data_IF_184732206212
#
_entry.id   IF_184732206212
#
_cell.length_a   1.000
_cell.length_b   1.000
_cell.length_c   1.000
_cell.angle_alpha   90.00
_cell.angle_beta   90.00
_cell.angle_gamma   90.00
#
_symmetry.space_group_name_H-M   'P 1'
#
loop_
_entity.id
_entity.type
_entity.pdbx_description
1 polymer ?
#
# COMPACT_ATOMS: atom_id res chain seq x y z
N UNK A 1 -33.37 14.21 -12.60
CA UNK A 1 -33.40 13.94 -11.05
C UNK A 1 -31.72 13.91 -10.56
N UNK A 2 -31.17 14.87 -10.45
CA UNK A 2 -30.04 14.90 -9.98
C UNK A 2 -29.34 13.95 -8.60
N UNK A 3 -29.18 12.85 -8.41
CA UNK A 3 -28.69 12.10 -7.82
C UNK A 3 -27.39 12.37 -7.19
N UNK A 4 -27.05 13.34 -6.56
CA UNK A 4 -25.77 13.18 -5.80
C UNK A 4 -24.71 13.15 -6.40
N UNK A 5 -23.43 13.34 -4.80
CA UNK A 5 -22.32 13.51 -5.50
C UNK A 5 -21.78 11.53 -5.80
N UNK A 6 -22.34 10.90 -5.59
CA UNK A 6 -22.38 9.13 -5.34
C UNK A 6 -22.32 8.78 -6.98
N UNK A 7 -22.56 9.33 -8.06
CA UNK A 7 -22.95 8.25 -8.92
C UNK A 7 -21.23 8.25 -10.00
N UNK A 8 -20.31 8.85 -9.64
CA UNK A 8 -19.01 9.30 -10.18
C UNK A 8 -18.39 7.50 -10.00
N UNK A 9 -17.74 7.07 -11.19
CA UNK A 9 -17.11 5.89 -11.31
C UNK A 9 -16.14 6.07 -10.25
N UNK A 10 -16.08 4.82 -9.42
CA UNK A 10 -14.41 4.93 -8.47
C UNK A 10 -13.58 4.96 -9.22
N UNK A 11 -12.37 5.62 -9.04
CA UNK A 11 -11.15 5.83 -9.39
C UNK A 11 -10.05 4.92 -8.63
N UNK A 12 -9.24 4.81 -9.95
CA UNK A 12 -7.97 3.59 -8.77
C UNK A 12 -6.77 4.82 -9.48
N UNK A 13 -6.25 4.48 -7.52
CA UNK A 13 -5.33 5.61 -7.29
C UNK A 13 -3.62 4.25 -7.08
N UNK A 14 -2.85 4.58 -7.56
CA UNK A 14 -2.17 5.57 -8.57
C UNK A 14 -3.00 5.63 -10.01
N UNK A 15 -3.15 6.43 -10.80
CA UNK A 15 -4.10 6.88 -11.86
C UNK A 15 -3.27 5.95 -12.82
N UNK A 16 -1.90 5.97 -12.91
CA UNK A 16 -1.22 5.85 -13.36
C UNK A 16 0.02 4.59 -12.67
N UNK A 17 1.15 4.08 -13.72
CA UNK A 17 2.13 3.35 -12.99
C UNK A 17 2.47 3.99 -12.48
N UNK A 18 3.50 3.73 -11.18
CA UNK A 18 4.93 4.75 -10.88
C UNK A 18 6.19 3.55 -11.36
N UNK A 19 6.63 3.87 -12.66
CA UNK A 19 7.62 3.06 -13.41
C UNK A 19 9.19 3.57 -12.96
N UNK A 20 9.34 4.55 -12.78
CA UNK A 20 10.76 5.28 -12.21
C UNK A 20 10.80 6.16 -11.03
N UNK A 21 11.04 4.99 -10.12
CA UNK A 21 11.84 5.95 -9.09
C UNK A 21 12.80 6.43 -9.28
N UNK A 22 13.57 7.67 -8.48
CA UNK A 22 14.91 8.45 -8.16
C UNK A 22 15.57 7.42 -7.32
N UNK A 23 16.07 6.75 -7.81
CA UNK A 23 17.29 5.41 -6.81
C UNK A 23 17.39 6.43 -5.96
N UNK A 24 17.15 6.14 -4.45
CA UNK A 24 18.08 6.45 -3.26
C UNK A 24 19.49 6.59 -3.63
N UNK A 25 20.67 7.30 -2.62
CA UNK A 25 21.81 7.22 -2.75
C UNK A 25 22.64 6.16 -3.38
N UNK A 26 23.39 5.82 -4.36
CA UNK A 26 23.75 4.60 -4.85
C UNK A 26 24.91 4.39 -3.84
N UNK A 27 24.64 2.93 -3.43
CA UNK A 27 25.91 2.12 -3.48
C UNK A 27 25.58 1.24 -1.83
N UNK A 28 24.56 0.37 -1.82
CA UNK A 28 24.57 -0.26 -0.20
C UNK A 28 23.07 -0.88 0.05
N UNK A 29 23.24 -1.66 1.12
CA UNK A 29 22.00 -2.22 1.39
C UNK A 29 21.13 -1.03 2.10
N UNK A 30 20.19 -0.17 1.03
CA UNK A 30 19.23 0.58 1.46
C UNK A 30 17.92 0.23 2.67
N UNK A 31 18.68 -0.08 3.55
CA UNK A 31 17.52 -0.55 4.60
C UNK A 31 17.45 1.06 5.36
N UNK A 32 17.44 2.02 4.44
CA UNK A 32 16.84 3.57 5.19
C UNK A 32 15.47 3.61 5.10
N UNK A 33 14.85 3.74 6.55
CA UNK A 33 13.49 4.22 6.64
C UNK A 33 13.26 5.43 5.49
N UNK A 34 12.69 5.63 4.75
CA UNK A 34 11.92 6.50 4.16
C UNK A 34 12.61 6.86 2.82
N UNK A 35 13.05 5.93 2.17
CA UNK A 35 13.27 6.40 0.43
C UNK A 35 11.80 6.76 -0.08
N UNK A 36 11.32 7.96 -0.46
CA UNK A 36 10.59 8.03 -1.35
C UNK A 36 10.94 8.25 -2.75
N UNK A 37 9.56 7.93 -3.37
CA UNK A 37 9.80 8.21 -4.69
C UNK A 37 8.07 8.82 -5.21
N UNK A 38 8.80 9.65 -6.27
CA UNK A 38 7.78 10.62 -6.94
C UNK A 38 7.48 10.42 -8.48
N UNK A 39 6.29 10.13 -8.55
CA UNK A 39 6.10 10.50 -9.86
C UNK A 39 4.44 11.11 -9.92
N UNK A 40 4.39 11.63 -11.08
CA UNK A 40 3.22 12.56 -11.40
C UNK A 40 2.55 13.49 -10.22
N UNK A 41 2.67 13.41 -8.90
CA UNK A 41 2.63 14.08 -7.91
C UNK A 41 2.14 13.25 -6.64
N UNK A 42 2.95 11.60 -7.29
CA UNK A 42 1.93 10.47 -5.68
C UNK A 42 3.88 10.58 -5.63
N UNK A 43 4.06 10.45 -4.10
CA UNK A 43 4.95 9.56 -3.54
C UNK A 43 5.01 8.48 -3.17
N UNK A 44 5.47 7.59 -3.27
CA UNK A 44 5.78 6.07 -2.30
C UNK A 44 7.10 6.39 -1.30
N UNK A 45 6.81 6.01 -0.05
CA UNK A 45 7.68 5.81 1.11
C UNK A 45 7.46 4.82 1.77
N UNK A 46 8.54 4.11 2.18
CA UNK A 46 8.18 2.39 3.20
C UNK A 46 9.11 2.67 4.08
N UNK A 47 8.85 1.95 5.03
CA UNK A 47 10.02 1.39 6.20
C UNK A 47 11.39 1.24 5.56
N UNK A 48 11.37 -0.08 5.14
CA UNK A 48 12.58 -0.36 4.37
C UNK A 48 11.96 -0.83 3.06
N UNK A 49 13.27 -1.34 2.47
CA UNK A 49 12.76 -2.08 1.43
C UNK A 49 14.22 -3.39 1.15
N UNK A 50 14.28 -4.39 1.12
CA UNK A 50 15.37 -5.59 0.80
C UNK A 50 16.24 -5.45 -0.74
N UNK A 51 16.94 -5.65 -1.01
CA UNK A 51 17.90 -5.16 -1.99
C UNK A 51 19.16 -4.19 -1.84
N UNK A 52 20.23 -4.35 -3.19
CA UNK A 52 21.13 -3.68 -3.35
C UNK A 52 20.83 -2.34 -3.96
N UNK A 53 21.25 -1.21 -3.76
CA UNK A 53 20.53 -0.25 -4.77
C UNK A 53 20.81 0.33 -6.46
N UNK A 54 20.99 -0.96 -6.79
CA UNK A 54 21.40 -0.84 -8.10
C UNK A 54 20.71 -0.77 -9.16
N UNK A 55 19.79 -2.12 -9.30
CA UNK A 55 18.39 -2.45 -10.13
C UNK A 55 17.13 -2.60 -9.31
N UNK A 56 16.70 -1.39 -8.78
CA UNK A 56 15.36 -1.61 -7.14
C UNK A 56 14.56 -2.33 -8.18
N UNK A 57 14.12 -3.53 -8.04
CA UNK A 57 13.27 -4.49 -8.37
C UNK A 57 12.47 -4.55 -6.88
N UNK A 58 13.20 -4.33 -5.87
CA UNK A 58 12.30 -4.26 -4.54
C UNK A 58 11.94 -2.81 -3.76
N UNK A 59 11.82 -2.21 -4.26
CA UNK A 59 11.81 -0.60 -3.56
C UNK A 59 10.20 -0.86 -3.54
N UNK A 60 9.75 0.59 -2.35
CA UNK A 60 8.26 0.63 -1.97
C UNK A 60 7.66 1.08 -3.52
N UNK A 61 8.09 1.66 -4.20
CA UNK A 61 7.24 1.92 -5.20
C UNK A 61 7.01 0.69 -6.36
N UNK A 62 7.64 -0.10 -6.31
CA UNK A 62 7.15 -1.44 -7.02
C UNK A 62 5.69 -2.22 -6.69
N UNK A 63 5.31 -1.46 -5.70
CA UNK A 63 3.77 -2.16 -5.98
C UNK A 63 2.56 -0.94 -5.68
N UNK A 64 2.90 -0.19 -6.55
CA UNK A 64 2.40 0.62 -7.57
C UNK A 64 2.72 0.79 -8.50
N UNK A 65 3.39 0.02 -9.27
CA UNK A 65 3.96 -0.42 -10.80
C UNK A 65 3.14 -0.76 -11.93
N UNK A 66 1.65 -1.67 -11.64
CA UNK A 66 1.23 -2.16 -12.54
C UNK A 66 1.60 -3.09 -12.99
N UNK A 67 2.77 -3.27 -12.32
CA UNK A 67 4.01 -4.61 -13.01
C UNK A 67 3.46 -5.84 -12.29
N UNK A 68 2.77 -6.66 -13.54
CA UNK A 68 2.66 -8.08 -13.34
C UNK A 68 4.21 -9.04 -13.09
N UNK A 69 4.68 -8.57 -12.85
CA UNK A 69 5.76 -9.69 -12.71
C UNK A 69 6.42 -10.84 -12.86
N UNK A 70 6.08 -11.61 -14.32
CA UNK A 70 6.61 -12.69 -14.41
C UNK A 70 7.70 -13.53 -14.54
N UNK A 71 8.59 -11.94 -14.67
CA UNK A 71 10.31 -13.05 -14.44
C UNK A 71 11.45 -12.03 -13.65
N UNK A 72 11.25 -10.51 -12.95
CA UNK A 72 11.84 -10.07 -12.24
C UNK A 72 11.32 -9.63 -10.89
N UNK A 73 12.26 -9.60 -9.65
CA UNK A 73 11.34 -9.29 -8.48
C UNK A 73 11.05 -7.69 -8.30
N UNK A 74 9.84 -7.58 -9.43
CA UNK A 74 9.61 -6.10 -9.37
C UNK A 74 8.14 -5.81 -7.84
N UNK A 75 8.77 -6.25 -7.02
CA UNK A 75 7.75 -6.47 -5.49
C UNK A 75 8.29 -5.08 -4.41
N UNK A 76 7.45 -4.82 -3.86
CA UNK A 76 8.12 -4.01 -2.43
C UNK A 76 8.21 -5.23 -1.99
N UNK A 77 9.41 -5.38 -1.16
CA UNK A 77 9.78 -6.81 -0.21
C UNK A 77 10.53 -5.37 1.04
N UNK A 78 10.41 -6.13 1.94
CA UNK A 78 10.58 -5.07 3.22
C UNK A 78 11.88 -5.53 3.54
N UNK A 79 12.63 -5.18 4.51
CA UNK A 79 13.66 -5.79 4.78
C UNK A 79 13.94 -7.22 6.06
N UNK A 80 14.17 -7.62 6.23
CA UNK A 80 14.62 -9.14 7.11
C UNK A 80 13.59 -9.01 8.58
N UNK A 81 12.67 -8.03 9.02
CA UNK A 81 12.24 -7.84 9.95
C UNK A 81 10.95 -8.79 10.37
N UNK A 82 10.80 -9.97 10.50
CA UNK A 82 10.04 -11.12 10.94
C UNK A 82 10.70 -12.18 11.08
N UNK A 83 10.13 -12.69 11.77
CA UNK A 83 10.47 -14.60 12.41
C UNK A 83 9.92 -15.13 11.48
N UNK A 84 10.50 -16.45 10.97
CA UNK A 84 10.13 -17.64 10.30
C UNK A 84 9.30 -17.88 10.69
N UNK A 85 8.77 -18.34 12.09
CA UNK A 85 7.17 -18.68 12.58
C UNK A 85 6.13 -18.47 11.04
N UNK A 86 4.91 -19.41 11.96
CA UNK A 86 3.60 -19.09 11.15
C UNK A 86 3.01 -18.89 12.24
N UNK A 87 2.12 -17.61 12.18
CA UNK A 87 2.82 -16.45 11.45
C UNK A 87 4.02 -16.38 12.08
N UNK A 88 4.42 -15.40 11.62
CA UNK A 88 5.95 -14.46 11.36
C UNK A 88 5.50 -13.32 12.34
N UNK A 89 6.31 -12.97 12.94
CA UNK A 89 6.29 -12.22 14.09
C UNK A 89 7.09 -10.93 13.74
N UNK A 90 6.93 -9.86 13.70
CA UNK A 90 7.32 -8.36 13.84
C UNK A 90 8.49 -8.18 14.91
N UNK A 91 10.01 -8.26 14.51
CA UNK A 91 11.26 -8.12 15.30
C UNK A 91 11.78 -7.22 15.14
N UNK A 92 11.86 -6.16 14.29
CA UNK A 92 13.00 -5.18 14.22
C UNK A 92 12.94 -4.34 15.50
N UNK A 93 14.53 -4.18 15.76
CA UNK A 93 14.69 -3.42 16.80
C UNK A 93 15.44 -2.06 16.62
N UNK A 94 15.15 -0.81 16.84
CA UNK A 94 13.50 -0.27 17.39
C UNK A 94 12.89 -0.47 16.39
N UNK A 95 11.63 -0.96 16.74
CA UNK A 95 10.41 -1.30 16.01
C UNK A 95 9.70 -0.10 15.56
N UNK A 96 9.34 0.25 14.06
CA UNK A 96 8.68 1.25 13.65
C UNK A 96 7.16 0.63 13.93
N UNK A 97 6.66 2.33 14.44
CA UNK A 97 5.32 2.15 14.70
C UNK A 97 4.41 3.43 14.69
N UNK A 98 3.36 3.49 14.10
CA UNK A 98 2.39 4.49 14.22
C UNK A 98 1.42 4.35 15.02
N UNK A 99 1.10 5.68 15.63
CA UNK A 99 0.16 5.55 16.41
C UNK A 99 -1.70 6.37 15.71
N UNK A 100 -2.50 5.36 15.46
CA UNK A 100 -3.94 6.09 15.00
C UNK A 100 -5.11 5.59 15.38
N UNK A 101 -6.17 7.22 16.05
CA UNK A 101 -7.07 6.86 17.10
C UNK A 101 -6.81 6.57 17.98
N UNK A 102 -5.44 6.35 18.89
CA UNK A 102 -5.21 6.48 20.14
C UNK A 102 -4.64 4.83 20.47
N UNK A 103 -4.58 4.08 19.31
CA UNK A 103 -3.84 2.39 19.19
C UNK A 103 -2.37 2.40 18.16
N UNK A 104 -1.62 1.62 19.05
CA UNK A 104 -0.40 1.64 18.21
C UNK A 104 -0.17 0.74 17.40
N UNK A 105 0.40 0.73 16.22
CA UNK A 105 0.34 0.02 15.00
C UNK A 105 1.84 -0.18 14.89
N UNK A 106 2.28 -1.65 15.10
CA UNK A 106 3.94 -1.57 14.92
C UNK A 106 4.07 -2.76 13.96
N UNK A 107 5.12 -2.20 12.76
CA UNK A 107 5.09 -3.12 11.40
C UNK A 107 6.04 -2.80 10.89
N UNK A 108 6.53 -3.39 9.51
CA UNK A 108 6.85 -2.66 8.40
C UNK A 108 5.82 -2.51 7.22
N UNK A 109 5.87 -1.45 6.92
CA UNK A 109 4.86 -0.20 6.39
C UNK A 109 5.61 0.71 5.21
N UNK A 110 4.28 0.73 4.37
CA UNK A 110 4.52 1.09 3.03
C UNK A 110 3.59 2.21 2.76
N UNK A 111 3.54 3.67 2.46
CA UNK A 111 2.90 5.11 1.86
C UNK A 111 2.85 5.51 0.49
N UNK A 112 1.43 5.43 0.51
CA UNK A 112 1.62 6.43 -0.44
C UNK A 112 0.78 7.70 -0.36
N UNK A 113 1.61 8.68 -0.72
CA UNK A 113 1.11 10.38 -1.11
C UNK A 113 0.37 10.70 -2.50
N UNK A 114 -1.13 11.19 -1.90
CA UNK A 114 -1.61 11.09 -3.48
C UNK A 114 -1.40 13.05 -3.61
N UNK A 115 -1.36 12.93 -5.10
CA UNK A 115 -1.37 14.53 -5.33
C UNK A 115 -2.98 15.27 -5.07
N UNK A 116 -3.84 14.11 -4.60
CA UNK A 116 -5.51 14.96 -3.95
C UNK A 116 -5.90 13.97 -3.36
N UNK A 117 -6.44 14.88 -1.85
CA UNK A 117 -7.09 13.40 -1.11
C UNK A 117 -8.03 12.89 -2.00
N UNK A 118 -8.48 11.48 -1.51
CA UNK A 118 -9.47 11.09 -1.84
C UNK A 118 -10.25 10.43 -0.35
N UNK A 119 -11.54 10.02 -0.40
CA UNK A 119 -12.24 9.31 -0.09
C UNK A 119 -12.04 7.32 -0.79
N UNK A 120 -11.59 7.05 0.40
CA UNK A 120 -11.15 5.34 0.29
C UNK A 120 -12.81 4.46 0.18
N UNK A 121 -12.54 4.10 -0.45
CA UNK A 121 -13.60 2.91 -0.75
C UNK A 121 -13.44 1.39 -0.67
N UNK A 122 -12.61 1.19 -1.30
CA UNK A 122 -11.79 -0.39 -1.47
C UNK A 122 -10.31 -0.11 -1.48
N UNK A 123 -9.46 -1.39 -1.09
CA UNK A 123 -8.10 -1.03 -1.20
C UNK A 123 -7.41 -3.16 -1.71
N UNK A 124 -7.35 -2.72 -2.81
CA UNK A 124 -6.46 -4.24 -3.35
C UNK A 124 -5.47 -4.09 -3.14
N UNK A 125 -5.58 -5.05 -2.54
CA UNK A 125 -3.33 -6.12 -2.22
C UNK A 125 -3.49 -7.31 -3.32
N UNK A 126 -2.31 -6.91 -3.93
CA UNK A 126 -1.69 -8.65 -4.58
C UNK A 126 -0.50 -9.09 -4.03
N UNK A 127 -0.50 -10.13 -3.31
CA UNK A 127 0.46 -11.05 -3.31
C UNK A 127 1.92 -10.88 -4.09
N UNK A 128 2.80 -11.02 -3.71
CA UNK A 128 3.89 -11.34 -4.49
C UNK A 128 3.73 -13.00 -4.99
N UNK A 129 3.96 -12.98 -5.83
CA UNK A 129 3.84 -14.61 -6.98
C UNK A 129 5.26 -14.90 -7.88
N UNK A 130 5.83 -15.76 -7.59
CA UNK A 130 7.26 -16.02 -8.38
C UNK A 130 6.40 -17.64 -9.06
N UNK A 131 6.92 -17.81 -10.48
CA UNK A 131 7.03 -19.07 -11.09
C UNK A 131 7.00 -20.17 -10.72
N UNK A 132 7.74 -20.54 -9.65
CA UNK A 132 8.60 -21.39 -8.69
C UNK A 132 7.86 -21.44 -7.56
N UNK A 133 7.23 -20.61 -6.88
CA UNK A 133 7.58 -20.13 -5.52
C UNK A 133 6.27 -20.30 -4.65
N UNK A 134 6.24 -21.23 -4.14
CA UNK A 134 5.69 -21.67 -3.03
C UNK A 134 6.50 -20.36 -1.52
N UNK A 135 7.56 -20.16 -1.34
CA UNK A 135 8.01 -19.62 -0.82
C UNK A 135 7.86 -17.52 -0.78
N UNK A 136 7.30 -16.83 -1.53
CA UNK A 136 6.81 -15.97 -1.15
C UNK A 136 5.39 -16.16 -0.87
N UNK A 137 4.51 -16.66 -1.08
CA UNK A 137 3.33 -16.76 -0.29
C UNK A 137 3.54 -16.33 1.22
N UNK A 138 4.69 -16.69 2.18
CA UNK A 138 5.33 -16.84 3.37
C UNK A 138 4.90 -15.02 3.83
N UNK A 139 5.45 -13.95 2.93
CA UNK A 139 5.42 -12.45 3.11
C UNK A 139 4.50 -12.57 2.97
N UNK A 140 2.78 -12.36 2.64
CA UNK A 140 2.02 -11.96 3.01
C UNK A 140 1.33 -11.28 4.28
N UNK A 141 0.75 -10.55 4.31
CA UNK A 141 0.47 -9.35 5.49
C UNK A 141 -0.84 -10.92 5.84
N UNK A 142 -0.64 -10.65 7.41
CA UNK A 142 -1.35 -11.81 8.05
C UNK A 142 -2.10 -10.48 8.94
N UNK A 143 -1.60 -9.88 9.78
CA UNK A 143 -1.94 -9.20 10.71
C UNK A 143 -1.81 -7.43 10.23
N UNK A 144 -2.33 -6.49 10.57
CA UNK A 144 -1.98 -5.42 10.64
C UNK A 144 -3.23 -3.79 10.27
N UNK A 145 -2.56 -2.75 10.02
CA UNK A 145 -3.46 -1.49 9.20
C UNK A 145 -3.58 -1.21 8.31
N UNK A 146 -4.80 -0.47 7.74
CA UNK A 146 -4.59 0.57 6.89
C UNK A 146 -4.62 1.49 7.41
N UNK A 147 -4.52 2.62 7.37
CA UNK A 147 -4.13 3.84 7.70
C UNK A 147 -4.29 5.27 6.95
N UNK A 148 -4.98 6.56 7.16
CA UNK A 148 -5.02 7.29 6.27
C UNK A 148 -4.74 8.84 7.03
N UNK A 149 -4.01 10.05 6.83
CA UNK A 149 -3.34 10.75 6.97
C UNK A 149 -3.80 12.17 5.87
N UNK A 150 -3.45 13.42 6.58
CA UNK A 150 -4.21 14.73 6.08
C UNK A 150 -2.56 15.42 6.08
N UNK A 151 -1.68 15.23 7.05
CA UNK A 151 -0.59 15.85 7.58
C UNK A 151 0.73 14.94 7.57
N UNK A 152 0.60 13.47 7.34
CA UNK A 152 1.74 12.98 8.10
C UNK A 152 2.11 12.31 9.08
N UNK A 153 1.23 13.15 10.13
CA UNK A 153 2.17 13.08 11.42
C UNK A 153 0.34 12.12 12.09
N UNK A 154 -0.82 12.79 11.98
CA UNK A 154 -1.81 12.49 12.48
C UNK A 154 -2.63 11.12 11.74
N UNK A 155 -2.50 9.91 12.38
CA UNK A 155 -3.51 8.98 11.40
C UNK A 155 -4.60 8.77 12.21
N UNK A 156 -5.94 8.44 11.50
CA UNK A 156 -6.97 7.64 11.48
C UNK A 156 -7.07 5.87 10.80
N UNK A 157 -7.42 4.98 11.68
CA UNK A 157 -7.64 3.82 11.05
C UNK A 157 -8.73 4.20 10.17
N UNK A 158 -8.49 3.43 9.26
CA UNK A 158 -9.43 2.73 7.81
C UNK A 158 -9.65 1.47 7.99
N UNK A 159 -8.78 0.60 7.99
CA UNK A 159 -9.37 -0.85 8.31
C UNK A 159 -8.05 -1.82 9.18
N UNK A 160 -8.98 -2.38 10.20
CA UNK A 160 -7.58 -3.79 10.80
C UNK A 160 -8.11 -5.20 9.99
N UNK A 161 -6.86 -5.16 10.40
CA UNK A 161 -6.89 -7.15 9.46
C UNK A 161 -6.10 -7.80 10.82
N UNK A 162 -6.85 -9.65 11.27
CA UNK A 162 -5.66 -10.10 11.89
C UNK A 162 -6.40 -11.64 12.01
N UNK A 163 -5.76 -12.47 11.74
CA UNK A 163 -6.03 -13.77 11.29
C UNK A 163 -5.90 -14.42 10.31
N UNK A 164 -5.05 -13.84 9.44
CA UNK A 164 -5.02 -13.72 8.06
C UNK A 164 -5.86 -13.04 7.08
N UNK A 165 -5.70 -12.56 5.69
CA UNK A 165 -6.40 -12.56 4.91
C UNK A 165 -7.21 -13.69 3.88
N UNK A 166 -7.97 -13.80 3.39
CA UNK A 166 -8.84 -14.36 2.45
C UNK A 166 -8.20 -14.21 0.77
N UNK A 167 -7.43 -14.57 0.58
CA UNK A 167 -6.78 -14.75 -0.42
C UNK A 167 -6.80 -15.71 -1.92
N UNK A 168 -7.67 -14.08 -2.87
CA UNK A 168 -8.27 -15.37 -4.09
C UNK A 168 -7.40 -16.02 -4.48
N UNK A 169 -7.16 -16.79 -4.79
CA UNK A 169 -6.36 -17.48 -5.85
C UNK A 169 -6.20 -17.25 -7.24
N UNK A 170 -5.19 -16.94 -7.65
CA UNK A 170 -5.17 -16.04 -8.75
C UNK A 170 -3.75 -16.54 -9.31
N UNK A 171 -3.99 -16.74 -10.63
CA UNK A 171 -2.73 -17.38 -11.43
C UNK A 171 -1.78 -16.44 -11.53
N UNK A 172 -0.47 -17.22 -11.60
CA UNK A 172 1.19 -17.00 -11.15
C UNK A 172 1.22 -15.34 -12.00
N UNK A 173 0.68 -15.43 -12.97
CA UNK A 173 0.54 -14.24 -14.04
C UNK A 173 0.15 -12.96 -13.26
N UNK A 174 -1.04 -12.64 -12.72
CA UNK A 174 -1.52 -12.28 -11.43
C UNK A 174 -1.00 -11.68 -10.12
N UNK A 175 -0.01 -12.59 -9.66
CA UNK A 175 0.62 -11.98 -8.41
C UNK A 175 0.14 -13.01 -7.48
N UNK A 176 -0.01 -14.37 -8.04
CA UNK A 176 -0.05 -15.45 -6.52
C UNK A 176 -1.07 -15.11 -5.68
N UNK A 177 -2.14 -14.38 -5.40
CA UNK A 177 -3.17 -13.81 -4.06
C UNK A 177 -3.57 -12.27 -4.31
N UNK A 178 -5.02 -12.13 -4.57
CA UNK A 178 -5.50 -10.44 -3.81
C UNK A 178 -6.64 -11.13 -3.06
N UNK A 179 -6.04 -9.99 -2.27
CA UNK A 179 -7.30 -9.70 -1.40
C UNK A 179 -8.20 -8.40 -1.60
N UNK A 180 -9.36 -7.37 -1.44
CA UNK A 180 -9.49 -6.41 -1.63
C UNK A 180 -10.38 -6.19 -0.25
N UNK A 181 -9.87 -5.12 0.52
CA UNK A 181 -10.19 -4.96 1.90
C UNK A 181 -11.28 -3.68 1.87
N UNK A 182 -11.91 -3.42 2.15
CA UNK A 182 -13.10 -2.55 2.67
C UNK A 182 -13.15 -1.99 3.98
N UNK A 183 -12.72 -0.28 4.03
CA UNK A 183 -12.92 0.74 4.93
C UNK A 183 -13.76 0.24 6.10
N UNK A 184 -13.82 0.00 7.58
CA UNK A 184 -14.22 -0.40 8.57
C UNK A 184 -15.56 0.49 8.68
N UNK A 185 -15.17 1.83 8.34
CA UNK A 185 -15.76 3.05 8.56
C UNK A 185 -16.06 3.69 6.86
N UNK A 186 -17.45 3.78 7.19
CA UNK A 186 -17.82 4.59 5.50
C UNK A 186 -17.70 6.18 6.12
N UNK A 187 -16.57 6.23 5.49
CA UNK A 187 -15.76 7.60 6.16
C UNK A 187 -15.91 8.06 4.87
N UNK A 188 -16.99 9.63 5.35
CA UNK A 188 -16.79 11.06 4.37
C UNK A 188 -15.43 11.75 4.51
N UNK A 189 -14.70 11.20 5.03
CA UNK A 189 -13.35 11.86 5.27
C UNK A 189 -12.32 11.57 3.99
N UNK A 190 -11.56 11.93 3.48
CA UNK A 190 -10.56 12.41 2.65
C UNK A 190 -9.46 12.28 3.26
N UNK A 191 -8.51 11.62 2.78
CA UNK A 191 -6.76 11.84 3.08
C UNK A 191 -6.01 11.96 1.69
N UNK A 192 -4.81 12.52 1.64
CA UNK A 192 -3.81 12.51 1.53
C UNK A 192 -2.52 11.65 1.56
N UNK A 193 -2.75 10.72 2.72
CA UNK A 193 -1.94 9.90 2.65
C UNK A 193 -2.43 8.33 3.48
N UNK A 194 -1.78 7.71 2.48
CA UNK A 194 -2.59 6.48 3.05
C UNK A 194 -1.63 5.24 3.34
N UNK A 195 -1.37 4.89 4.38
CA UNK A 195 -0.39 3.69 4.67
C UNK A 195 -0.85 2.19 4.96
N UNK A 196 -0.07 1.55 4.87
CA UNK A 196 -0.53 -0.05 4.98
C UNK A 196 0.64 -0.34 6.19
N UNK A 197 0.57 -0.80 6.84
CA UNK A 197 1.36 -0.97 8.10
C UNK A 197 0.65 -2.90 8.20
N UNK A 198 2.26 -3.48 8.50
CA UNK A 198 2.30 -5.32 8.35
C UNK A 198 2.87 -5.27 9.92
N UNK A 199 1.97 -5.87 10.60
CA UNK A 199 2.18 -6.39 11.95
C UNK A 199 2.68 -8.03 12.02
N UNK A 200 2.18 -8.50 11.74
CA UNK A 200 2.45 -10.14 11.41
C UNK A 200 2.83 -10.47 9.61
N UNK A 201 3.22 -11.24 9.30
CA UNK A 201 3.08 -12.33 8.32
C UNK A 201 2.95 -13.53 7.93
N UNK A 202 2.28 -13.72 6.54
CA UNK A 202 1.45 -15.47 7.12
C UNK A 202 2.62 -16.59 7.71
N UNK A 203 3.98 -16.25 7.65
CA UNK A 203 4.85 -17.07 7.83
C UNK A 203 6.14 -17.99 7.07
N UNK A 204 6.88 -18.20 7.05
CA UNK A 204 8.06 -18.71 6.27
C UNK A 204 9.00 -18.64 5.90
N UNK A 205 8.85 -16.61 6.16
CA UNK A 205 9.25 -15.83 5.22
C UNK A 205 10.06 -14.76 6.61
N UNK A 206 11.19 -13.86 6.01
CA UNK A 206 11.27 -12.48 7.27
C UNK A 206 11.00 -11.40 6.67
N UNK A 207 9.89 -10.96 5.68
CA UNK A 207 9.80 -10.12 5.51
C UNK A 207 8.25 -9.92 4.56
N UNK A 208 7.96 -8.44 4.35
CA UNK A 208 6.84 -8.62 3.64
C UNK A 208 7.06 -8.59 2.26
N UNK A 209 6.05 -9.42 1.55
CA UNK A 209 6.11 -9.21 -0.16
C UNK A 209 5.01 -9.06 -0.70
N UNK A 210 5.07 -7.72 -1.09
CA UNK A 210 3.75 -7.28 -1.82
C UNK A 210 4.08 -7.02 -3.59
N UNK A 211 3.22 -7.86 -4.31
CA UNK A 211 3.24 -7.26 -5.75
C UNK A 211 2.24 -5.97 -6.15
N UNK A 212 1.00 -5.95 -5.99
CA UNK A 212 0.52 -4.70 -6.15
C UNK A 212 -0.64 -3.82 -4.82
N UNK A 213 -0.60 -2.70 -4.86
CA UNK A 213 -1.39 -2.14 -3.73
C UNK A 213 -2.43 -1.24 -4.87
N UNK A 214 -3.59 -1.16 -5.11
CA UNK A 214 -4.65 -0.28 -5.65
C UNK A 214 -5.57 0.15 -4.45
N UNK A 215 -5.62 1.68 -4.60
CA UNK A 215 -6.73 2.08 -3.99
C UNK A 215 -7.74 2.62 -4.60
N UNK A 216 -8.87 2.34 -4.19
CA UNK A 216 -10.54 2.96 -4.89
C UNK A 216 -11.00 3.72 -4.39
N UNK A 217 -11.28 4.98 -5.22
CA UNK A 217 -12.02 6.04 -4.20
C UNK A 217 -12.52 7.36 -5.04
N UNK A 218 -13.08 8.25 -4.77
CA UNK A 218 -13.20 9.47 -5.02
C UNK A 218 -12.41 10.85 -4.38
N UNK A 219 -12.45 11.55 -5.88
CA UNK A 219 -11.11 12.83 -5.37
C UNK A 219 -12.19 13.72 -4.40
N UNK A 220 -11.00 14.76 -3.82
CA UNK A 220 -11.87 15.87 -3.08
C UNK A 220 -12.36 16.83 -4.14
N UNK A 221 -13.73 17.70 -4.25
CA UNK A 221 -13.60 18.24 -5.30
C UNK A 221 -14.40 17.51 -6.39
N UNK A 222 -14.56 16.48 -6.58
CA UNK A 222 -14.83 15.83 -7.93
C UNK A 222 -16.91 16.02 -7.53
N UNK A 223 -17.12 16.15 -6.82
CA UNK A 223 -18.84 16.61 -6.15
C UNK A 223 -19.15 18.17 -6.35
N UNK A 224 -18.60 18.40 -6.38
CA UNK A 224 -18.34 19.87 -6.93
C UNK A 224 -19.11 19.99 -8.15
N UNK A 225 -20.39 19.54 -9.12
CA UNK A 225 -20.68 20.09 -10.04
C UNK A 225 -20.99 21.29 -10.02
N UNK A 226 -19.89 22.92 -10.21
CA UNK A 226 -20.37 23.88 -9.96
C UNK A 226 -21.96 24.41 -10.04
N UNK A 227 -22.76 24.35 -9.19
CA UNK A 227 -23.71 24.82 -9.09
C UNK A 227 -23.89 26.07 -9.48
N UNK A 228 -22.85 27.37 -9.44
CA UNK A 228 -23.06 28.72 -9.95
C UNK A 228 -23.15 28.71 -11.37
N UNK A 229 -23.31 27.76 -12.55
CA UNK A 229 -23.81 27.79 -13.55
C UNK A 229 -25.11 27.58 -14.22
N UNK A 230 -26.12 27.39 -13.01
CA UNK A 230 -27.37 27.14 -12.99
C UNK A 230 -28.23 28.59 -12.95
N UNK A 231 -27.31 30.25 -12.39
CA UNK A 231 -27.82 31.31 -12.52
C UNK A 231 -28.00 32.05 -13.66
N UNK A 232 -27.66 31.65 -14.35
CA UNK A 232 -27.42 32.46 -16.28
C UNK A 232 -28.42 31.95 -17.15
N UNK A 233 -29.04 31.52 -16.63
CA UNK A 233 -30.74 31.53 -17.83
C UNK A 233 -31.99 32.00 -16.82
#
# INVERSE_FOLDING_TARGET
EYTGPHDRPLRKYPEVAIINGTLGPTGGIVQTPGVSESQKGYTVTSSSSWGNGGTDTRAGWCAFDEGKSTTTYKIWQSGNYYTTTTPGLYNRSPAQSHTADGVNYEGEWIKLELPRKINISAIEINAAAYSSLTGHVGGRPYEGAILGSNDDSTWSLLKSFSGGLSWATTTVAEGGGRVTLTPDTNTTNKYRYIMLVVNKIQGSRSSVDINEIKYYGHEEGSGSLDTTLKSVY
#
